data_IF_493995285131
#
_entry.id   IF_493995285131
#
_cell.length_a   1.000
_cell.length_b   1.000
_cell.length_c   1.000
_cell.angle_alpha   90.00
_cell.angle_beta   90.00
_cell.angle_gamma   90.00
#
_symmetry.space_group_name_H-M   'P 1'
#
loop_
_entity.id
_entity.type
_entity.pdbx_description
1 polymer ?
#
# COMPACT_ATOMS: atom_id res chain seq x y z
N UNK A 1 10.03 -31.34 -7.93
CA UNK A 1 10.70 -29.93 -7.10
C UNK A 1 9.95 -29.04 -8.02
N UNK A 2 9.43 -28.01 -7.22
CA UNK A 2 8.82 -26.08 -7.17
C UNK A 2 10.20 -25.71 -8.11
N UNK A 3 10.12 -25.04 -9.26
CA UNK A 3 11.02 -24.32 -10.04
C UNK A 3 10.62 -23.28 -9.79
N UNK A 4 11.61 -22.10 -9.23
CA UNK A 4 11.58 -20.81 -8.98
C UNK A 4 11.22 -19.93 -10.17
N UNK A 5 12.11 -20.30 -11.00
CA UNK A 5 12.44 -19.82 -12.34
C UNK A 5 10.91 -19.56 -13.38
N UNK A 6 9.96 -20.26 -12.54
CA UNK A 6 8.31 -19.56 -13.52
C UNK A 6 8.51 -18.11 -12.55
N UNK A 7 8.43 -17.41 -11.51
CA UNK A 7 8.43 -16.21 -10.97
C UNK A 7 9.47 -15.71 -10.99
N UNK A 8 11.34 -16.05 -11.11
CA UNK A 8 12.17 -15.35 -11.32
C UNK A 8 12.91 -15.99 -12.27
N UNK A 9 13.44 -14.83 -13.10
CA UNK A 9 14.57 -15.37 -13.78
C UNK A 9 15.66 -15.44 -13.14
N UNK A 10 16.74 -16.31 -14.66
CA UNK A 10 18.10 -16.42 -14.42
C UNK A 10 19.19 -15.69 -13.54
N UNK A 11 18.82 -14.51 -14.22
CA UNK A 11 19.30 -13.03 -13.74
C UNK A 11 18.96 -12.63 -12.29
N UNK A 12 17.73 -12.67 -12.13
CA UNK A 12 16.90 -12.29 -10.57
C UNK A 12 17.16 -13.27 -9.86
N UNK A 13 17.55 -14.33 -9.77
CA UNK A 13 17.80 -15.27 -9.09
C UNK A 13 19.67 -15.45 -8.39
N UNK A 14 20.23 -14.98 -8.91
CA UNK A 14 21.16 -14.30 -8.50
C UNK A 14 20.89 -12.80 -7.28
N UNK A 15 20.10 -12.12 -7.68
CA UNK A 15 19.87 -11.22 -6.69
C UNK A 15 19.32 -11.68 -5.04
N UNK A 16 19.02 -12.79 -5.37
CA UNK A 16 18.35 -13.42 -3.86
C UNK A 16 19.70 -14.48 -3.32
N UNK A 17 19.57 -13.55 -1.91
CA UNK A 17 20.33 -14.76 -1.31
C UNK A 17 20.46 -16.22 -1.29
N UNK A 18 21.29 -16.82 -1.04
CA UNK A 18 20.77 -18.70 -0.81
C UNK A 18 20.06 -19.11 0.47
N UNK A 19 19.69 -18.05 1.48
CA UNK A 19 18.89 -18.08 2.98
C UNK A 19 17.45 -18.12 2.33
N UNK A 20 17.28 -16.57 1.75
CA UNK A 20 15.78 -16.59 1.12
C UNK A 20 15.90 -17.33 0.02
N UNK A 21 16.41 -17.66 -1.24
CA UNK A 21 16.05 -18.79 -1.98
C UNK A 21 15.70 -20.33 -1.17
N UNK A 22 16.52 -20.98 -0.51
CA UNK A 22 16.44 -22.05 0.63
C UNK A 22 14.83 -21.75 1.21
N UNK A 23 14.30 -20.46 1.86
CA UNK A 23 13.20 -20.50 2.59
C UNK A 23 12.07 -20.30 1.49
N UNK A 24 12.06 -19.57 0.34
CA UNK A 24 11.53 -19.43 -0.99
C UNK A 24 11.00 -20.89 -0.80
N UNK A 25 11.63 -21.93 -1.31
CA UNK A 25 11.95 -22.70 -2.06
C UNK A 25 11.18 -24.08 -0.92
N UNK A 26 11.42 -23.66 0.53
CA UNK A 26 10.48 -24.67 1.81
C UNK A 26 8.98 -24.02 1.90
N UNK A 27 9.00 -22.95 1.59
CA UNK A 27 7.52 -22.30 1.73
C UNK A 27 6.71 -23.43 0.32
N UNK A 28 6.98 -23.19 -0.57
CA UNK A 28 6.75 -24.23 -1.88
C UNK A 28 6.24 -25.11 -1.55
N UNK A 29 7.55 -26.23 -0.94
CA UNK A 29 7.53 -27.57 -0.70
C UNK A 29 6.54 -28.01 0.14
N UNK A 30 6.26 -26.52 1.01
CA UNK A 30 4.87 -26.92 2.23
C UNK A 30 4.00 -26.98 1.63
N UNK A 31 3.49 -26.10 0.34
CA UNK A 31 2.15 -26.35 -0.19
C UNK A 31 2.12 -27.41 -1.13
N UNK A 32 3.14 -28.12 -1.63
CA UNK A 32 3.55 -28.70 -2.86
C UNK A 32 3.27 -27.87 -4.05
N UNK A 33 3.57 -26.25 -4.31
CA UNK A 33 3.63 -26.03 -5.67
C UNK A 33 3.35 -24.56 -4.57
N UNK A 34 3.11 -23.86 -6.02
CA UNK A 34 2.88 -22.18 -5.74
C UNK A 34 2.28 -22.03 -4.57
N UNK A 35 2.07 -21.14 -3.55
CA UNK A 35 1.00 -20.77 -2.82
C UNK A 35 -0.16 -19.89 -2.98
N UNK A 36 -1.55 -20.08 -2.84
CA UNK A 36 -2.71 -19.44 -3.32
C UNK A 36 -2.49 -18.08 -2.18
N UNK A 37 -3.16 -17.32 -2.57
CA UNK A 37 -4.14 -16.20 -1.74
C UNK A 37 -3.95 -16.15 -0.26
N UNK A 38 -4.35 -17.17 0.18
CA UNK A 38 -4.53 -17.21 1.31
C UNK A 38 -3.17 -18.22 2.39
N UNK A 39 -3.16 -19.02 1.29
CA UNK A 39 -2.50 -19.57 2.09
C UNK A 39 -0.35 -18.58 2.23
N UNK A 40 -0.17 -17.61 0.88
CA UNK A 40 0.76 -16.63 1.72
C UNK A 40 0.11 -15.40 2.64
N UNK A 41 -1.00 -15.50 2.74
CA UNK A 41 -1.66 -14.24 3.84
C UNK A 41 -1.05 -15.05 5.40
N UNK A 42 -1.24 -16.32 4.94
CA UNK A 42 -1.13 -17.66 6.61
C UNK A 42 0.16 -17.51 7.13
N UNK A 43 1.07 -17.35 5.41
CA UNK A 43 2.95 -17.35 5.43
C UNK A 43 3.23 -16.03 5.91
N UNK A 44 2.44 -14.77 5.62
CA UNK A 44 3.27 -13.85 6.19
C UNK A 44 2.90 -13.54 7.59
N UNK A 45 1.94 -14.24 7.91
CA UNK A 45 2.00 -14.19 9.67
C UNK A 45 2.68 -15.03 10.58
N UNK A 46 3.31 -15.65 9.67
CA UNK A 46 4.23 -16.52 10.93
C UNK A 46 5.49 -15.98 11.38
N UNK A 47 6.29 -14.51 10.41
CA UNK A 47 7.32 -14.21 10.98
C UNK A 47 6.50 -13.24 12.27
N UNK A 48 5.55 -12.31 11.86
CA UNK A 48 4.77 -11.48 12.52
C UNK A 48 4.47 -11.85 14.18
N UNK A 49 4.37 -13.46 13.97
CA UNK A 49 4.27 -14.49 15.32
C UNK A 49 5.35 -14.33 15.98
N UNK A 50 6.65 -15.16 15.38
CA UNK A 50 7.61 -15.52 15.28
C UNK A 50 8.99 -14.30 16.00
N UNK A 51 8.50 -13.26 15.60
CA UNK A 51 9.00 -12.18 15.77
C UNK A 51 8.47 -11.26 17.11
N UNK A 52 7.25 -11.65 17.37
CA UNK A 52 6.33 -11.24 18.12
C UNK A 52 6.12 -9.70 18.31
N UNK A 53 6.04 -9.33 17.46
CA UNK A 53 5.47 -7.80 16.92
C UNK A 53 4.12 -7.56 17.81
N UNK A 54 3.97 -6.43 17.99
CA UNK A 54 3.24 -6.03 18.94
C UNK A 54 2.41 -4.57 17.92
N UNK A 55 1.41 -4.60 17.70
CA UNK A 55 0.49 -3.61 17.15
C UNK A 55 0.64 -2.11 17.61
N UNK A 56 0.95 -2.09 18.98
CA UNK A 56 0.96 -1.28 19.65
C UNK A 56 2.23 -0.31 19.71
N UNK A 57 3.04 -1.06 19.32
CA UNK A 57 4.80 -0.69 19.68
C UNK A 57 5.53 -1.06 18.14
N UNK A 58 5.69 0.06 17.59
CA UNK A 58 6.76 0.42 16.80
C UNK A 58 8.10 0.42 17.04
N UNK A 59 8.81 -0.60 17.19
CA UNK A 59 10.38 -1.32 17.30
C UNK A 59 11.16 -2.20 16.30
N UNK A 60 12.16 -2.40 16.41
CA UNK A 60 12.88 -3.24 15.89
C UNK A 60 12.58 -4.53 15.16
N UNK A 61 11.39 -4.44 15.68
CA UNK A 61 10.91 -5.63 15.51
C UNK A 61 9.81 -6.01 14.35
N UNK A 62 9.31 -5.02 14.25
CA UNK A 62 8.65 -4.51 13.13
C UNK A 62 9.52 -4.27 11.52
N UNK A 63 11.04 -3.60 12.22
CA UNK A 63 11.68 -3.47 10.72
C UNK A 63 12.40 -4.79 10.22
N UNK A 64 12.34 -5.70 11.33
CA UNK A 64 12.45 -7.48 11.36
C UNK A 64 11.67 -7.98 10.30
N UNK A 65 10.52 -7.43 10.49
CA UNK A 65 9.15 -8.48 9.97
C UNK A 65 9.39 -7.56 8.59
N UNK A 66 9.17 -6.59 8.38
CA UNK A 66 9.71 -5.98 6.66
C UNK A 66 10.36 -6.08 5.81
N UNK A 67 11.28 -6.52 6.67
CA UNK A 67 12.98 -7.04 6.24
C UNK A 67 13.11 -8.72 5.92
N UNK A 68 12.00 -9.61 6.38
CA UNK A 68 11.72 -10.76 6.28
C UNK A 68 11.64 -11.38 4.77
N UNK A 69 12.11 -12.37 4.53
CA UNK A 69 11.67 -12.73 2.59
C UNK A 69 10.13 -13.05 2.19
N UNK A 70 9.35 -13.01 3.95
CA UNK A 70 8.12 -13.56 3.29
C UNK A 70 7.84 -12.02 2.39
N UNK A 71 8.04 -11.25 2.25
CA UNK A 71 7.57 -9.48 1.76
C UNK A 71 8.45 -9.91 0.26
N UNK A 72 9.71 -10.67 -0.16
CA UNK A 72 9.92 -11.37 -0.88
C UNK A 72 8.66 -12.38 -1.68
N UNK A 73 8.21 -13.24 -1.05
CA UNK A 73 7.56 -13.87 -1.73
C UNK A 73 5.90 -13.24 -2.15
N UNK A 74 5.12 -12.20 -1.04
CA UNK A 74 4.46 -11.51 -1.25
C UNK A 74 4.38 -10.60 -2.42
N UNK A 75 5.52 -10.06 -2.77
CA UNK A 75 6.02 -9.00 -4.09
C UNK A 75 5.94 -10.05 -5.73
N UNK A 76 6.48 -11.50 -5.10
CA UNK A 76 6.83 -12.12 -6.06
C UNK A 76 5.05 -12.67 -6.83
N UNK A 77 4.36 -12.89 -5.21
CA UNK A 77 3.39 -13.64 -5.64
C UNK A 77 1.81 -12.38 -6.21
N UNK A 78 2.15 -11.54 -6.18
CA UNK A 78 1.39 -10.59 -6.38
C UNK A 78 1.28 -9.96 -8.05
N UNK A 79 2.84 -10.21 -8.20
CA UNK A 79 2.75 -9.69 -9.82
C UNK A 79 2.58 -11.17 -10.85
N UNK A 80 2.13 -12.45 -10.36
CA UNK A 80 1.03 -13.34 -10.65
C UNK A 80 -0.12 -13.54 -10.53
N UNK A 81 -0.61 -12.87 -9.80
CA UNK A 81 -2.43 -13.01 -9.24
C UNK A 81 -2.78 -12.18 -9.78
N UNK A 82 -3.89 -13.11 -10.67
CA UNK A 82 -4.59 -12.36 -11.66
C UNK A 82 -5.26 -10.76 -11.15
N UNK A 83 -6.16 -11.19 -10.07
CA UNK A 83 -6.63 -10.49 -9.27
C UNK A 83 -6.10 -8.84 -9.24
N UNK A 84 -4.58 -9.22 -8.71
CA UNK A 84 -3.58 -8.31 -8.23
C UNK A 84 -3.35 -7.32 -10.01
N UNK A 85 -2.86 -8.31 -10.53
CA UNK A 85 -2.38 -7.78 -11.98
C UNK A 85 -3.91 -6.89 -12.84
N UNK A 86 -5.19 -6.93 -12.52
CA UNK A 86 -6.29 -6.68 -13.20
C UNK A 86 -6.60 -5.60 -12.45
N UNK A 87 -5.96 -5.24 -11.33
CA UNK A 87 -6.63 -3.90 -10.13
C UNK A 87 -5.37 -2.99 -10.66
N UNK A 88 -4.32 -3.46 -10.94
CA UNK A 88 -3.22 -2.74 -11.15
C UNK A 88 -3.32 -2.23 -12.33
N UNK A 89 -3.62 -3.06 -13.63
CA UNK A 89 -4.13 -2.59 -15.08
C UNK A 89 -4.93 -1.36 -14.60
N UNK A 90 -6.50 -1.54 -13.89
CA UNK A 90 -7.38 -0.12 -13.88
C UNK A 90 -7.04 1.01 -13.16
N UNK A 91 -5.95 0.89 -12.03
CA UNK A 91 -4.98 1.81 -11.80
C UNK A 91 -4.26 2.46 -12.90
N UNK A 92 -3.46 1.80 -13.38
CA UNK A 92 -2.80 2.23 -14.52
C UNK A 92 -3.65 3.21 -15.29
N UNK A 93 -4.87 2.19 -15.96
CA UNK A 93 -5.48 3.09 -17.05
C UNK A 93 -6.63 4.27 -16.35
N UNK A 94 -6.75 4.26 -15.42
CA UNK A 94 -6.89 5.52 -14.92
C UNK A 94 -6.14 6.72 -14.61
N UNK A 95 -4.69 6.51 -13.97
CA UNK A 95 -3.97 7.04 -14.22
C UNK A 95 -3.49 7.77 -15.70
N UNK A 96 -3.76 6.76 -16.33
CA UNK A 96 -3.53 7.22 -18.23
C UNK A 96 -4.35 8.48 -18.58
N UNK A 97 -5.48 8.38 -18.08
CA UNK A 97 -6.40 9.33 -18.26
C UNK A 97 -6.53 10.62 -17.74
N UNK A 98 -5.60 10.95 -16.64
CA UNK A 98 -5.25 12.10 -15.64
C UNK A 98 -4.33 12.38 -16.70
N UNK A 99 -3.27 12.30 -17.38
CA UNK A 99 -2.49 12.51 -17.96
C UNK A 99 -1.12 13.51 -17.38
N UNK A 100 -0.33 12.82 -15.71
CA UNK A 100 0.00 13.40 -14.95
C UNK A 100 1.62 13.27 -15.76
N UNK A 101 2.32 14.34 -15.54
CA UNK A 101 3.88 14.40 -16.06
C UNK A 101 5.14 13.93 -14.68
N UNK A 102 4.44 14.14 -13.44
CA UNK A 102 5.26 13.30 -12.77
C UNK A 102 4.46 12.41 -11.61
N UNK A 103 5.28 11.16 -11.30
CA UNK A 103 4.02 10.49 -10.58
C UNK A 103 4.86 9.57 -9.33
N UNK A 104 4.51 9.77 -8.28
CA UNK A 104 4.97 8.24 -7.35
C UNK A 104 4.42 7.79 -7.00
N UNK A 105 4.61 6.34 -6.84
CA UNK A 105 4.09 4.97 -5.93
C UNK A 105 4.75 5.19 -4.60
N UNK A 106 3.92 5.41 -3.66
CA UNK A 106 4.55 5.34 -2.29
C UNK A 106 3.97 3.83 -1.84
N UNK A 107 5.09 3.64 -0.79
CA UNK A 107 4.88 2.49 -0.60
C UNK A 107 4.98 1.39 -1.38
N UNK A 108 5.19 1.32 -2.92
CA UNK A 108 5.67 0.87 -4.10
C UNK A 108 5.67 -0.41 -4.05
N UNK A 109 6.38 -1.23 -3.07
CA UNK A 109 7.08 -2.50 -2.97
C UNK A 109 8.06 -2.90 -4.20
N UNK A 110 7.44 -4.17 -4.96
CA UNK A 110 8.04 -4.86 -5.89
C UNK A 110 7.88 -3.40 -7.39
N UNK A 111 7.35 -2.35 -7.30
CA UNK A 111 7.10 -1.31 -8.14
C UNK A 111 6.33 -2.05 -8.93
N UNK A 112 5.39 -3.24 -9.20
CA UNK A 112 4.47 -3.68 -10.61
C UNK A 112 3.98 -2.84 -11.34
N UNK A 113 2.95 -1.65 -10.55
CA UNK A 113 2.35 -0.60 -10.99
C UNK A 113 2.73 0.73 -11.26
N UNK A 114 4.32 1.08 -10.69
CA UNK A 114 5.05 2.14 -11.45
C UNK A 114 5.01 1.48 -12.89
N UNK A 115 5.78 0.41 -12.51
CA UNK A 115 6.30 -0.08 -14.09
C UNK A 115 5.07 -0.15 -15.27
N UNK A 116 3.80 -0.66 -14.80
CA UNK A 116 3.10 -0.61 -16.09
C UNK A 116 2.74 1.01 -16.12
N UNK A 117 2.51 1.86 -15.01
CA UNK A 117 2.26 3.23 -15.52
C UNK A 117 3.75 3.89 -16.35
N UNK A 118 4.63 3.36 -15.85
CA UNK A 118 5.91 3.76 -16.92
C UNK A 118 5.85 3.39 -18.47
N UNK A 119 5.51 2.14 -18.50
CA UNK A 119 5.63 0.94 -19.82
C UNK A 119 4.45 2.16 -21.24
N UNK A 120 3.36 2.33 -19.87
CA UNK A 120 2.05 3.05 -20.67
C UNK A 120 2.37 4.34 -21.18
N UNK A 121 2.86 5.24 -20.44
CA UNK A 121 3.59 6.49 -20.66
C UNK A 121 4.63 6.60 -21.00
N UNK A 122 5.93 6.60 -21.65
CA UNK A 122 6.85 6.74 -21.48
C UNK A 122 8.05 7.81 -21.50
N UNK A 123 7.05 9.05 -21.63
CA UNK A 123 7.67 10.63 -21.09
C UNK A 123 7.12 10.79 -19.59
N UNK A 124 6.63 10.34 -18.84
CA UNK A 124 6.21 10.39 -17.71
C UNK A 124 7.21 10.29 -16.70
N UNK A 125 7.83 10.93 -15.86
CA UNK A 125 8.61 10.48 -14.59
C UNK A 125 8.07 9.31 -13.61
N UNK A 126 8.71 8.19 -13.08
CA UNK A 126 7.48 7.73 -12.00
C UNK A 126 8.56 7.10 -11.45
N UNK A 127 8.51 7.42 -9.98
CA UNK A 127 9.17 7.18 -8.99
C UNK A 127 8.72 6.18 -7.90
N UNK A 128 9.32 5.10 -6.95
CA UNK A 128 8.86 4.54 -6.61
C UNK A 128 9.19 4.89 -5.23
N UNK A 129 8.94 5.01 -3.77
CA UNK A 129 9.46 5.27 -2.46
C UNK A 129 8.83 3.86 -2.22
N UNK A 130 9.85 3.35 -1.65
CA UNK A 130 9.97 2.18 -0.68
C UNK A 130 10.96 1.76 0.42
N UNK A 131 10.69 1.77 1.48
CA UNK A 131 11.97 1.85 2.88
C UNK A 131 12.56 0.68 3.03
N UNK A 132 12.00 -0.28 1.76
CA UNK A 132 12.88 -1.67 2.20
C UNK A 132 12.64 -2.68 0.88
N UNK A 133 13.22 -1.77 -0.12
CA UNK A 133 13.23 -1.91 -2.05
C UNK A 133 14.18 -3.46 -1.96
N UNK A 134 13.69 -4.32 -1.96
CA UNK A 134 14.14 -5.86 -2.63
C UNK A 134 14.79 -5.47 -3.97
N UNK A 135 16.15 -6.10 -3.99
CA UNK A 135 17.07 -6.16 -5.40
C UNK A 135 16.67 -6.27 -6.49
N UNK A 136 15.28 -7.19 -6.15
CA UNK A 136 15.04 -8.21 -7.95
C UNK A 136 13.49 -7.04 -8.03
N UNK A 137 12.93 -6.06 -6.89
CA UNK A 137 11.94 -5.32 -7.11
C UNK A 137 13.03 -4.22 -8.19
N UNK A 138 14.08 -3.70 -7.81
CA UNK A 138 15.04 -2.58 -8.57
C UNK A 138 15.13 -2.93 -9.81
N UNK A 139 15.75 -3.93 -9.91
CA UNK A 139 16.18 -4.80 -11.00
C UNK A 139 15.17 -4.93 -12.19
N UNK A 140 13.85 -5.16 -11.47
CA UNK A 140 12.87 -5.17 -12.47
C UNK A 140 12.14 -3.78 -12.75
N UNK A 141 12.59 -2.74 -12.02
CA UNK A 141 12.27 -0.77 -12.50
C UNK A 141 12.87 -0.56 -13.42
N UNK A 142 14.32 -1.16 -13.00
CA UNK A 142 15.55 -1.21 -13.91
C UNK A 142 15.39 -0.99 -15.90
N UNK A 143 14.23 -2.20 -15.85
CA UNK A 143 14.19 -2.56 -17.35
C UNK A 143 13.02 -1.79 -17.60
N UNK A 144 12.24 -0.76 -17.30
CA UNK A 144 11.98 0.43 -17.71
C UNK A 144 12.11 1.57 -17.44
N UNK A 145 12.54 2.19 -18.40
CA UNK A 145 13.63 3.79 -18.44
C UNK A 145 13.38 4.46 -18.05
N UNK A 146 12.31 4.81 -17.36
CA UNK A 146 11.24 6.43 -16.99
C UNK A 146 11.05 5.68 -15.20
N UNK A 147 11.15 4.85 -15.05
CA UNK A 147 11.11 4.44 -13.74
C UNK A 147 12.31 3.81 -12.91
N UNK A 148 12.28 4.84 -12.04
CA UNK A 148 13.11 4.75 -11.02
C UNK A 148 13.06 4.61 -8.88
N UNK A 149 13.81 4.13 -8.34
CA UNK A 149 13.49 4.04 -6.78
C UNK A 149 14.01 5.03 -6.20
N UNK A 150 13.47 5.31 -5.50
CA UNK A 150 14.24 6.56 -4.57
C UNK A 150 14.24 6.89 -2.88
N UNK A 151 14.79 7.19 -2.35
CA UNK A 151 14.80 6.84 -1.01
C UNK A 151 13.47 7.68 0.01
N UNK A 152 13.37 8.74 -0.87
CA UNK A 152 12.45 9.67 -0.12
C UNK A 152 11.96 10.67 -1.02
N UNK A 153 10.82 11.38 -0.85
CA UNK A 153 9.92 12.36 -1.84
C UNK A 153 10.59 13.59 -2.32
N UNK A 154 11.12 14.20 -3.12
CA UNK A 154 11.52 15.41 -3.59
C UNK A 154 10.62 15.92 -4.05
N UNK A 155 10.59 17.27 -4.35
CA UNK A 155 9.67 18.31 -4.62
C UNK A 155 8.13 17.73 -4.86
N UNK A 156 7.69 18.51 -5.90
CA UNK A 156 6.65 18.28 -6.13
C UNK A 156 5.84 17.51 -7.41
N UNK A 157 5.10 16.35 -7.15
CA UNK A 157 4.70 15.61 -7.85
C UNK A 157 2.70 16.23 -8.07
N UNK A 158 2.84 15.80 -9.51
CA UNK A 158 1.13 15.88 -10.16
C UNK A 158 -0.03 14.97 -9.53
N UNK A 159 0.81 13.33 -9.06
CA UNK A 159 -0.05 12.42 -8.79
C UNK A 159 1.16 11.86 -7.83
N UNK A 160 0.76 11.33 -6.63
CA UNK A 160 0.56 10.28 -5.81
C UNK A 160 0.14 9.32 -5.65
N UNK A 161 0.08 7.79 -5.62
CA UNK A 161 -0.48 6.69 -4.95
C UNK A 161 0.37 5.84 -4.06
N UNK A 162 -0.55 5.46 -3.43
CA UNK A 162 -0.32 4.47 -2.43
C UNK A 162 -1.40 3.26 -2.05
N UNK A 163 -1.29 2.05 -2.14
CA UNK A 163 -1.82 0.75 -2.34
C UNK A 163 -1.63 -0.15 -1.46
N UNK A 164 -2.24 -0.37 -0.58
CA UNK A 164 -2.00 -0.88 0.88
C UNK A 164 -1.17 -0.93 1.50
N UNK A 165 -0.92 0.23 2.20
CA UNK A 165 0.04 1.75 2.78
C UNK A 165 0.02 2.04 3.98
N UNK A 166 -1.62 2.33 4.57
CA UNK A 166 -1.50 3.15 5.69
C UNK A 166 -2.60 2.27 6.31
N UNK A 167 -2.73 1.30 6.03
CA UNK A 167 -3.03 0.15 6.72
C UNK A 167 -2.23 -0.66 8.02
N UNK A 168 -0.73 -0.02 7.51
CA UNK A 168 0.61 -1.00 8.28
C UNK A 168 0.74 0.51 9.36
N UNK A 169 0.87 1.51 9.32
CA UNK A 169 1.41 3.34 9.70
C UNK A 169 0.48 2.90 11.10
N UNK A 170 1.24 3.58 12.14
CA UNK A 170 0.62 3.71 13.50
C UNK A 170 -0.06 5.02 13.50
N UNK A 171 0.34 6.28 12.57
CA UNK A 171 -0.40 7.57 12.24
C UNK A 171 -0.39 7.62 10.60
N UNK A 172 -1.47 7.30 9.84
CA UNK A 172 -1.84 7.42 8.45
C UNK A 172 -1.89 8.71 8.55
N UNK A 173 -2.46 9.39 9.52
CA UNK A 173 -3.08 11.30 8.73
C UNK A 173 -1.98 11.72 8.76
N UNK A 174 -0.76 11.76 9.70
CA UNK A 174 0.45 12.42 9.72
C UNK A 174 1.07 11.88 8.69
N UNK A 175 1.36 10.47 7.90
CA UNK A 175 2.35 10.29 7.14
C UNK A 175 1.26 10.50 5.29
N UNK A 176 0.04 10.62 5.23
CA UNK A 176 -0.51 11.26 4.16
C UNK A 176 -0.37 12.97 4.19
N UNK A 177 -0.98 13.57 5.46
CA UNK A 177 -0.15 15.09 5.69
C UNK A 177 1.57 15.28 5.04
N UNK A 178 2.54 14.52 5.22
CA UNK A 178 3.40 14.66 4.87
C UNK A 178 3.77 13.73 3.48
N UNK A 179 3.17 13.44 2.85
CA UNK A 179 3.21 13.11 1.52
C UNK A 179 2.87 13.68 0.76
N UNK A 180 1.24 14.23 1.25
CA UNK A 180 0.30 15.35 -0.17
C UNK A 180 0.92 16.64 0.04
N UNK A 181 2.07 16.93 0.92
CA UNK A 181 2.40 17.75 1.02
C UNK A 181 3.51 18.30 -0.44
N UNK A 182 3.79 16.96 -0.85
CA UNK A 182 4.76 17.14 -2.16
C UNK A 182 3.48 16.90 -3.25
N UNK A 183 2.47 16.81 -2.97
CA UNK A 183 1.44 17.13 -4.28
C UNK A 183 1.39 18.63 -4.88
N UNK A 184 1.47 19.00 -6.09
CA UNK A 184 1.17 20.63 -6.44
C UNK A 184 -0.57 20.65 -6.04
N UNK A 185 -0.88 22.04 -6.04
CA UNK A 185 -2.83 22.28 -5.80
C UNK A 185 -3.29 22.15 -6.97
N UNK A 186 -3.94 20.97 -7.07
CA UNK A 186 -5.10 20.45 -7.76
C UNK A 186 -4.34 19.04 -8.28
N UNK A 187 -2.95 18.65 -7.73
CA UNK A 187 -2.67 17.38 -8.29
C UNK A 187 -3.51 16.22 -7.19
N UNK A 188 -3.43 15.09 -7.74
CA UNK A 188 -3.90 13.83 -7.01
C UNK A 188 -3.68 13.24 -6.24
N UNK A 189 -4.05 12.58 -5.49
CA UNK A 189 -3.73 11.31 -4.45
C UNK A 189 -4.60 10.04 -4.75
N UNK A 190 -4.11 8.87 -5.50
CA UNK A 190 -4.65 8.33 -5.14
C UNK A 190 -4.33 6.99 -4.21
N UNK A 191 -5.34 7.29 -3.66
CA UNK A 191 -5.43 6.18 -2.09
C UNK A 191 -6.13 4.75 -2.01
N UNK A 192 -5.63 3.36 -2.05
CA UNK A 192 -6.35 2.27 -1.41
C UNK A 192 -5.83 1.66 -0.41
N UNK A 193 -7.07 1.45 0.45
CA UNK A 193 -5.98 0.62 2.00
C UNK A 193 -7.28 -0.26 2.28
N UNK A 194 -6.76 -1.74 2.95
CA UNK A 194 -7.61 -2.41 3.66
C UNK A 194 -7.58 -2.29 5.04
N UNK A 195 -8.43 -1.66 5.47
CA UNK A 195 -9.04 -1.29 7.40
C UNK A 195 -9.32 -2.56 7.63
N UNK A 196 -9.14 -3.70 7.61
CA UNK A 196 -9.84 -4.82 8.39
C UNK A 196 -8.46 -6.42 8.30
N UNK A 197 -9.26 -7.06 9.28
CA UNK A 197 -8.50 -8.11 9.94
C UNK A 197 -7.68 -8.94 8.84
N UNK A 198 -7.36 -8.65 7.56
CA UNK A 198 -6.95 -9.71 6.59
C UNK A 198 -5.61 -10.69 7.26
N UNK A 199 -4.63 -9.35 7.46
CA UNK A 199 -3.25 -10.17 8.05
C UNK A 199 -3.09 -9.28 9.27
N UNK A 200 -1.93 -10.10 10.08
CA UNK A 200 -1.40 -9.15 11.38
C UNK A 200 -1.01 -7.77 11.74
N UNK A 201 -0.55 -7.65 10.47
CA UNK A 201 0.59 -6.28 10.08
C UNK A 201 -0.59 -5.44 9.77
N UNK A 202 -2.05 -5.21 9.40
CA UNK A 202 -2.97 -4.65 9.79
C UNK A 202 -3.40 -4.26 10.91
N UNK A 203 -2.91 -2.92 11.48
CA UNK A 203 -2.96 -2.40 13.00
C UNK A 203 -4.48 -2.01 13.39
N UNK A 204 -4.74 -2.90 14.43
CA UNK A 204 -6.47 -3.24 14.54
C UNK A 204 -6.83 -1.77 15.29
N UNK A 205 -6.05 -0.90 15.77
CA UNK A 205 -6.12 0.52 16.19
C UNK A 205 -6.69 1.31 15.01
N UNK A 206 -6.85 0.84 13.52
CA UNK A 206 -6.55 1.94 12.51
C UNK A 206 -8.28 1.67 11.92
N UNK A 207 -8.64 0.07 12.32
CA UNK A 207 -10.17 -0.40 11.79
C UNK A 207 -11.33 0.49 11.52
N UNK A 208 -11.05 1.71 12.47
CA UNK A 208 -12.20 1.86 12.73
C UNK A 208 -12.07 3.51 11.39
N UNK A 209 -11.05 3.59 11.19
CA UNK A 209 -11.10 4.42 9.21
C UNK A 209 -11.65 3.57 8.23
N UNK A 210 -11.90 2.57 8.45
CA UNK A 210 -12.78 1.91 7.03
C UNK A 210 -14.44 2.83 6.64
N UNK A 211 -14.77 3.53 8.09
CA UNK A 211 -15.77 4.22 8.07
C UNK A 211 -15.54 5.80 7.77
N UNK A 212 -14.48 5.97 8.21
CA UNK A 212 -14.19 7.88 8.75
C UNK A 212 -13.12 8.14 7.20
N UNK A 213 -12.26 7.56 7.30
CA UNK A 213 -11.13 7.68 5.88
C UNK A 213 -11.38 8.81 4.92
N UNK A 214 -12.47 8.58 4.21
CA UNK A 214 -13.12 10.14 3.26
C UNK A 214 -13.23 11.16 3.51
N UNK A 215 -13.32 11.46 4.86
CA UNK A 215 -13.96 12.44 5.86
C UNK A 215 -13.30 13.03 6.49
N UNK A 216 -12.04 12.26 7.01
CA UNK A 216 -10.42 12.86 7.66
C UNK A 216 -9.81 13.44 6.60
N UNK A 217 -9.87 12.43 5.55
CA UNK A 217 -8.92 13.39 4.05
C UNK A 217 -9.67 14.84 3.47
N UNK A 218 -11.00 14.84 3.62
CA UNK A 218 -11.16 15.82 3.40
C UNK A 218 -11.21 17.15 3.97
N UNK A 219 -11.59 16.56 5.57
CA UNK A 219 -11.12 18.11 6.50
C UNK A 219 -9.50 17.79 6.36
N UNK A 220 -8.94 17.43 5.77
CA UNK A 220 -7.25 17.70 5.70
C UNK A 220 -7.47 18.35 4.46
N UNK A 221 -7.73 18.59 3.44
CA UNK A 221 -7.63 19.53 2.34
C UNK A 221 -7.79 18.47 1.28
N UNK A 222 -7.96 17.52 1.48
CA UNK A 222 -7.71 16.53 -0.32
C UNK A 222 -9.31 15.92 -0.06
N UNK A 223 -9.75 16.81 -1.18
CA UNK A 223 -11.35 16.43 -0.98
C UNK A 223 -11.31 15.09 -1.85
N UNK A 224 -11.90 14.38 -1.73
CA UNK A 224 -12.72 12.83 -2.44
C UNK A 224 -13.17 13.65 -4.05
N UNK A 225 -12.79 12.85 -4.56
CA UNK A 225 -12.70 12.42 -6.28
C UNK A 225 -14.09 11.28 -6.40
N UNK A 226 -12.99 10.73 -7.39
CA UNK A 226 -13.40 9.57 -8.25
C UNK A 226 -13.22 7.78 -7.31
N UNK A 227 -14.00 7.25 -7.38
CA UNK A 227 -13.75 5.61 -7.03
C UNK A 227 -12.78 4.92 -7.96
N UNK A 228 -11.76 3.76 -7.59
CA UNK A 228 -10.91 3.86 -8.58
C UNK A 228 -10.60 2.46 -8.00
N UNK A 229 -10.92 1.25 -8.84
CA UNK A 229 -10.54 -0.27 -7.96
C UNK A 229 -11.59 -0.12 -6.51
N UNK A 230 -10.55 -0.81 -5.62
CA UNK A 230 -11.00 -0.60 -4.08
C UNK A 230 -10.42 0.76 -3.17
N UNK A 231 -10.06 1.59 -4.29
CA UNK A 231 -9.55 2.70 -3.54
C UNK A 231 -10.10 3.75 -4.26
N UNK A 232 -9.71 5.35 -3.87
CA UNK A 232 -10.63 6.53 -4.27
C UNK A 232 -9.20 7.18 -4.36
N UNK A 233 -9.44 8.22 -5.69
CA UNK A 233 -8.85 9.16 -5.76
C UNK A 233 -9.29 10.63 -5.02
N UNK A 234 -8.38 11.54 -4.16
CA UNK A 234 -8.48 12.56 -4.33
C UNK A 234 -7.54 13.75 -4.59
N UNK A 235 -8.25 14.86 -4.46
CA UNK A 235 -7.99 16.41 -5.27
C UNK A 235 -7.41 17.08 -4.14
N UNK A 236 -5.80 17.57 -3.75
CA UNK A 236 -5.33 18.44 -2.96
C UNK A 236 -5.88 20.21 -3.58
N UNK A 237 -6.75 20.42 -2.56
CA UNK A 237 -7.54 22.04 -2.81
C UNK A 237 -6.61 23.13 -2.52
N UNK A 238 -6.07 22.69 -1.19
CA UNK A 238 -4.96 24.42 -1.32
C UNK A 238 -4.21 24.05 -0.59
N UNK A 239 -3.84 24.73 0.87
CA UNK A 239 -3.06 24.23 2.25
C UNK A 239 -3.37 23.21 2.85
N UNK A 240 -2.93 22.20 3.58
CA UNK A 240 -3.26 20.99 3.96
C UNK A 240 -3.55 21.77 5.86
N UNK A 241 -4.45 20.49 6.32
CA UNK A 241 -4.61 21.17 7.77
C UNK A 241 -4.67 19.99 8.04
N UNK A 242 -3.76 19.11 9.31
CA UNK A 242 -3.61 17.89 10.32
C UNK A 242 -4.52 17.77 11.17
N UNK A 243 -4.72 18.80 11.64
CA UNK A 243 -5.10 19.10 13.39
C UNK A 243 -6.93 18.64 13.33
N UNK A 244 -7.72 19.32 11.98
CA UNK A 244 -9.14 18.45 12.05
C UNK A 244 -9.20 17.31 11.49
N UNK A 245 -8.12 16.78 10.74
CA UNK A 245 -8.01 15.15 10.85
C UNK A 245 -8.11 14.11 11.42
N UNK A 246 -6.90 14.66 12.47
CA UNK A 246 -6.82 13.71 13.97
C UNK A 246 -8.15 14.21 15.04
N UNK A 247 -8.86 15.19 14.30
CA UNK A 247 -10.49 15.32 15.49
C UNK A 247 -11.01 14.21 14.82
N UNK A 248 -10.95 14.42 13.97
CA UNK A 248 -12.13 13.40 13.35
C UNK A 248 -11.66 11.79 13.04
N UNK A 249 -10.75 11.68 13.69
CA UNK A 249 -9.98 9.83 13.67
C UNK A 249 -10.85 9.98 15.29
N UNK A 250 -10.04 10.84 16.38
CA UNK A 250 -10.59 10.52 17.69
C UNK A 250 -11.86 10.26 17.79
N UNK A 251 -12.90 10.94 17.13
CA UNK A 251 -14.01 10.37 16.62
C UNK A 251 -14.69 9.37 16.47
N UNK A 252 -14.06 8.80 15.62
CA UNK A 252 -14.39 7.50 15.19
C UNK A 252 -13.95 6.99 15.58
N UNK A 253 -12.70 7.23 16.81
CA UNK A 253 -12.46 5.54 17.22
C UNK A 253 -13.33 5.66 18.04
N UNK A 254 -13.81 6.87 19.14
CA UNK A 254 -14.59 6.63 19.93
C UNK A 254 -16.08 6.31 19.47
N UNK A 255 -16.52 6.10 18.44
CA UNK A 255 -17.54 5.59 17.27
C UNK A 255 -17.44 3.98 17.28
N UNK A 256 -16.17 3.78 16.96
CA UNK A 256 -15.87 2.31 16.50
C UNK A 256 -16.14 1.02 17.45
N UNK A 257 -16.27 1.70 19.20
CA UNK A 257 -16.22 1.03 19.93
C UNK A 257 -17.54 0.03 20.11
N UNK A 258 -18.72 1.08 19.36
CA UNK A 258 -20.15 0.26 19.50
C UNK A 258 -20.41 0.19 17.62
N UNK A 259 -19.60 0.95 16.69
CA UNK A 259 -20.32 0.43 15.53
C UNK A 259 -19.86 -0.85 14.75
N UNK A 260 -18.35 -1.00 15.57
CA UNK A 260 -17.65 -2.20 15.15
C UNK A 260 -19.16 -3.35 15.37
N UNK A 261 -19.46 -3.83 15.79
CA UNK A 261 -20.23 -4.70 16.20
C UNK A 261 -21.75 -4.92 14.82
N UNK A 262 -21.87 -3.54 14.60
CA UNK A 262 -22.95 -3.11 13.73
C UNK A 262 -22.60 -4.02 12.24
N UNK A 263 -23.72 -4.48 11.14
CA UNK A 263 -23.47 -5.00 10.10
C UNK A 263 -22.90 -3.29 9.05
N UNK A 264 -22.16 -3.76 8.37
CA UNK A 264 -21.69 -2.37 7.60
C UNK A 264 -22.91 -1.54 6.78
N UNK A 265 -23.80 -1.90 6.50
CA UNK A 265 -24.68 -1.19 6.10
C UNK A 265 -25.66 -0.83 6.92
N UNK A 266 -25.50 -0.71 8.09
CA UNK A 266 -25.62 0.26 9.62
C UNK A 266 -25.03 0.93 9.87
N UNK A 267 -23.58 0.46 10.12
CA UNK A 267 -22.29 0.96 10.94
C UNK A 267 -21.83 2.38 10.37
N UNK A 268 -22.00 2.00 8.79
CA UNK A 268 -20.68 3.06 7.68
C UNK A 268 -21.92 4.17 7.89
N UNK A 269 -23.34 4.62 7.52
CA UNK A 269 -23.75 5.28 7.65
C UNK A 269 -24.16 5.99 8.55
N UNK A 270 -24.53 5.39 10.08
CA UNK A 270 -24.59 5.83 11.36
C UNK A 270 -22.97 6.43 12.09
N UNK A 271 -21.76 6.37 11.23
CA UNK A 271 -20.46 6.64 11.62
C UNK A 271 -20.28 8.03 10.64
N UNK A 272 -20.90 8.25 9.70
CA UNK A 272 -21.01 8.74 8.64
C UNK A 272 -22.08 9.99 9.67
N UNK A 273 -23.01 9.91 9.64
CA UNK A 273 -24.04 11.09 10.29
C UNK A 273 -23.25 11.52 11.31
N UNK A 274 -22.52 10.99 12.51
CA UNK A 274 -22.63 11.16 13.33
C UNK A 274 -20.91 12.04 13.39
N UNK A 275 -19.80 12.13 12.71
CA UNK A 275 -18.73 12.24 12.37
C UNK A 275 -19.67 13.80 11.59
N UNK A 276 -20.96 13.76 10.86
CA UNK A 276 -21.12 15.53 9.95
C UNK A 276 -21.54 16.15 11.16
N UNK A 277 -22.11 15.77 12.24
CA UNK A 277 -22.26 16.49 13.90
C UNK A 277 -21.49 17.10 14.81
N UNK A 278 -20.04 16.40 14.84
CA UNK A 278 -19.37 16.63 15.64
C UNK A 278 -17.82 18.02 15.06
#
# INVERSE_FOLDING_TARGET
MTDLTKWISADELALITPVDQQWLLGVFERFGGYPELEQVWAVMDEPWRELRCDPEVMDQRIGAYYSHPVWLLNGLFIEQHQQSIENRERFRDWVVKQKPKRVVEFGGGFGGLARMIGDAMPSVEVEVIEPHPHPVAMARAGKTRNVRYQPELSGEYDMIIATDVFEHVPDPLQLVFETANHLRRGGQYLIANCFSPVMRCHLPQLFHFRHSWDHALNVMGLRPAEQVVYGRAFQRQGSLQLAPAHQVEKHSRALWHVTQYLPGRVGRPLTKALLALS
#
